data_IF_819312853415
#
_entry.id   IF_819312853415
#
_cell.length_a   1.000
_cell.length_b   1.000
_cell.length_c   1.000
_cell.angle_alpha   90.00
_cell.angle_beta   90.00
_cell.angle_gamma   90.00
#
_symmetry.space_group_name_H-M   'P 1'
#
loop_
_entity.id
_entity.type
_entity.pdbx_description
1 polymer ?
#
# COMPACT_ATOMS: atom_id res chain seq x y z
N UNK A 1 -15.39 -20.04 -17.82
CA UNK A 1 -14.20 -20.97 -17.47
C UNK A 1 -13.45 -21.19 -16.35
N UNK A 2 -14.21 -21.27 -15.15
CA UNK A 2 -13.64 -21.08 -13.81
C UNK A 2 -12.07 -21.98 -13.83
N UNK A 3 -10.99 -21.29 -13.63
CA UNK A 3 -9.95 -21.56 -13.45
C UNK A 3 -9.94 -22.13 -11.76
N UNK A 4 -9.45 -23.17 -11.61
CA UNK A 4 -9.12 -23.86 -10.47
C UNK A 4 -8.77 -22.46 -9.39
N UNK A 5 -9.15 -22.94 -8.05
CA UNK A 5 -8.13 -22.07 -7.25
C UNK A 5 -6.23 -22.27 -7.23
N UNK A 6 -5.58 -21.30 -8.31
CA UNK A 6 -4.33 -21.38 -8.07
C UNK A 6 -3.91 -22.02 -6.96
N UNK A 7 -2.68 -23.01 -7.07
CA UNK A 7 -2.13 -23.00 -5.71
C UNK A 7 -1.22 -21.83 -4.59
N UNK A 8 -1.37 -22.21 -3.91
CA UNK A 8 -0.89 -21.27 -2.58
C UNK A 8 0.25 -20.77 -2.76
N UNK A 9 1.09 -19.00 -3.81
CA UNK A 9 2.15 -18.92 -3.93
C UNK A 9 2.67 -17.52 -2.87
N UNK A 10 3.59 -17.31 -2.45
CA UNK A 10 4.35 -16.38 -1.80
C UNK A 10 5.25 -15.79 -2.61
N UNK A 11 5.25 -14.80 -3.78
CA UNK A 11 6.03 -14.43 -4.68
C UNK A 11 6.54 -13.21 -4.33
N UNK A 12 7.58 -13.26 -3.18
CA UNK A 12 8.82 -11.89 -2.55
C UNK A 12 9.01 -10.69 -3.47
N UNK A 13 9.22 -9.91 -3.73
CA UNK A 13 9.73 -8.87 -4.70
C UNK A 13 10.81 -8.11 -3.73
N UNK A 14 11.91 -8.34 -3.71
CA UNK A 14 13.22 -7.43 -3.12
C UNK A 14 13.15 -5.93 -4.11
N UNK A 15 12.99 -4.53 -2.73
CA UNK A 15 13.04 -3.52 -3.06
C UNK A 15 14.29 -3.50 -3.80
N UNK A 16 15.38 -3.90 -4.02
CA UNK A 16 16.14 -3.77 -4.91
C UNK A 16 15.82 -4.09 -6.35
N UNK A 17 15.29 -5.11 -6.58
CA UNK A 17 14.91 -5.10 -7.61
C UNK A 17 13.32 -4.52 -8.34
N UNK A 18 13.15 -3.40 -7.93
CA UNK A 18 11.86 -2.87 -8.11
C UNK A 18 12.63 -1.49 -9.03
N UNK A 19 11.73 -1.10 -10.17
CA UNK A 19 12.23 -0.38 -11.07
C UNK A 19 12.35 1.14 -10.50
N UNK A 20 13.50 1.86 -10.44
CA UNK A 20 13.70 3.00 -9.97
C UNK A 20 13.76 4.58 -10.86
N UNK A 21 12.94 5.29 -10.62
CA UNK A 21 12.65 6.31 -11.60
C UNK A 21 13.01 7.87 -10.46
N UNK A 22 13.34 9.40 -11.52
CA UNK A 22 13.64 10.42 -10.77
C UNK A 22 12.42 11.13 -12.11
N UNK A 23 11.44 11.13 -11.59
CA UNK A 23 10.32 12.23 -12.02
C UNK A 23 10.04 13.33 -12.16
N UNK A 24 10.88 14.26 -11.37
CA UNK A 24 11.46 15.56 -10.80
C UNK A 24 12.64 15.42 -10.13
N UNK A 25 13.07 16.88 -9.95
CA UNK A 25 13.95 17.23 -9.20
C UNK A 25 14.09 16.95 -8.05
N UNK A 26 14.78 16.39 -7.44
CA UNK A 26 14.55 16.04 -5.71
C UNK A 26 13.73 14.87 -5.36
N UNK A 27 13.06 14.47 -6.71
CA UNK A 27 12.20 12.76 -6.10
C UNK A 27 12.62 11.51 -6.68
N UNK A 28 12.64 10.39 -5.94
CA UNK A 28 13.23 9.01 -6.64
C UNK A 28 11.62 8.39 -6.16
N UNK A 29 11.17 7.64 -6.93
CA UNK A 29 10.52 6.37 -6.57
C UNK A 29 11.02 5.52 -7.05
N UNK A 30 10.29 4.52 -6.09
CA UNK A 30 10.71 2.94 -6.64
C UNK A 30 9.13 2.26 -6.59
N UNK A 31 8.87 1.82 -8.01
CA UNK A 31 8.08 1.14 -8.52
C UNK A 31 7.61 -0.25 -8.38
N UNK A 32 6.85 -1.08 -7.42
CA UNK A 32 6.01 -2.24 -7.33
C UNK A 32 5.87 -2.75 -8.65
N UNK A 33 5.00 -1.99 -9.79
CA UNK A 33 4.56 -2.36 -10.71
C UNK A 33 4.79 -1.36 -11.82
N UNK A 34 4.29 -1.97 -13.02
CA UNK A 34 4.43 -0.91 -14.51
C UNK A 34 3.84 0.56 -13.87
N UNK A 35 4.51 1.41 -14.21
CA UNK A 35 3.92 2.64 -13.52
C UNK A 35 5.36 3.68 -14.53
N UNK A 36 4.32 4.88 -15.09
CA UNK A 36 5.26 6.16 -16.09
C UNK A 36 5.77 5.16 -16.69
N UNK A 37 7.55 5.76 -17.65
CA UNK A 37 7.91 5.49 -18.34
C UNK A 37 8.39 3.98 -18.61
N UNK A 38 7.81 3.04 -17.81
CA UNK A 38 8.31 1.73 -17.32
C UNK A 38 7.16 0.89 -17.46
N UNK A 39 7.25 0.03 -18.78
CA UNK A 39 6.39 -1.02 -18.90
C UNK A 39 6.98 -2.56 -18.96
N UNK A 40 6.55 -3.20 -17.64
CA UNK A 40 6.44 -4.62 -18.17
C UNK A 40 4.88 -5.70 -18.02
N UNK A 41 4.75 -5.91 -19.44
CA UNK A 41 3.04 -6.18 -19.37
C UNK A 41 3.01 -7.03 -18.25
N UNK A 42 3.67 -8.19 -17.91
CA UNK A 42 3.85 -9.43 -16.91
C UNK A 42 3.14 -8.46 -15.42
N UNK A 43 3.62 -7.34 -15.32
CA UNK A 43 3.78 -6.89 -13.83
C UNK A 43 3.16 -5.36 -13.80
N UNK A 44 1.45 -5.10 -14.34
CA UNK A 44 0.96 -4.25 -14.44
C UNK A 44 0.25 -3.59 -13.22
N UNK A 45 -0.46 -5.03 -12.69
CA UNK A 45 -1.01 -5.42 -10.96
C UNK A 45 -1.35 -6.25 -10.36
N UNK A 46 -1.82 -6.28 -8.83
CA UNK A 46 -2.08 -7.46 -8.47
C UNK A 46 -3.19 -7.51 -7.42
N UNK A 47 -3.78 -8.55 -8.18
CA UNK A 47 -5.32 -8.18 -7.32
C UNK A 47 -5.72 -7.26 -7.84
N UNK A 48 -6.89 -6.21 -7.08
CA UNK A 48 -7.25 -4.78 -7.74
C UNK A 48 -6.11 -3.31 -7.73
N UNK A 49 -4.60 -3.73 -6.80
CA UNK A 49 -3.81 -2.91 -6.73
C UNK A 49 -2.96 -3.11 -8.14
N UNK A 50 -2.95 -1.34 -8.13
CA UNK A 50 -2.75 -0.92 -9.55
C UNK A 50 -1.42 -0.35 -9.30
N UNK A 51 -0.95 0.27 -8.23
CA UNK A 51 0.49 0.89 -7.96
C UNK A 51 0.43 0.52 -6.18
N UNK A 52 1.96 0.11 -6.31
CA UNK A 52 2.48 0.68 -4.58
C UNK A 52 3.97 1.09 -4.66
N UNK A 53 3.95 2.43 -4.34
CA UNK A 53 5.34 3.12 -5.10
C UNK A 53 5.84 3.48 -3.64
N UNK A 54 7.44 3.30 -3.55
CA UNK A 54 8.29 4.07 -2.30
C UNK A 54 8.32 5.37 -2.81
N UNK A 55 8.24 6.43 -2.65
CA UNK A 55 8.50 7.73 -3.24
C UNK A 55 9.75 8.00 -2.07
N UNK A 56 10.76 9.08 -1.79
CA UNK A 56 11.64 10.07 -1.45
C UNK A 56 11.65 11.14 -2.08
N UNK A 57 11.42 12.52 -1.37
CA UNK A 57 11.31 13.78 -1.51
C UNK A 57 12.53 14.56 -1.15
N UNK A 58 13.20 14.87 -1.87
CA UNK A 58 14.29 15.84 -0.81
C UNK A 58 13.47 17.49 -0.38
N UNK A 59 14.33 17.99 0.37
CA UNK A 59 13.72 18.94 0.89
C UNK A 59 13.07 19.64 -0.41
N UNK A 60 11.87 20.48 -0.13
CA UNK A 60 11.21 21.27 -1.12
C UNK A 60 10.84 20.73 -2.68
N UNK A 61 11.03 19.34 -2.69
CA UNK A 61 10.95 18.90 -3.76
C UNK A 61 9.06 18.19 -3.73
N UNK A 62 8.49 17.99 -4.67
CA UNK A 62 7.32 17.42 -4.67
C UNK A 62 6.70 17.21 -5.70
N UNK A 63 5.42 16.90 -6.22
CA UNK A 63 5.22 16.60 -7.61
C UNK A 63 4.43 18.06 -7.71
N UNK A 64 4.28 18.37 -8.82
CA UNK A 64 3.82 19.51 -9.19
C UNK A 64 2.13 18.70 -9.70
N UNK A 65 1.59 20.19 -10.05
CA UNK A 65 0.19 19.78 -10.19
C UNK A 65 -0.26 18.67 -11.63
N UNK A 66 -0.87 17.94 -11.22
CA UNK A 66 -1.36 16.60 -12.16
C UNK A 66 -2.53 15.91 -11.75
N UNK A 67 -2.59 15.43 -12.89
CA UNK A 67 -4.50 14.67 -12.75
C UNK A 67 -4.34 13.13 -12.37
N UNK A 68 -6.00 12.71 -11.95
CA UNK A 68 -6.11 11.21 -11.41
C UNK A 68 -7.17 11.56 -11.69
N UNK A 69 -7.63 10.71 -12.10
CA UNK A 69 -9.51 9.57 -12.58
C UNK A 69 -9.25 8.81 -12.11
N UNK A 70 -10.83 8.02 -11.60
CA UNK A 70 -10.87 7.04 -11.41
C UNK A 70 -10.09 5.49 -11.01
N UNK A 71 -9.86 5.95 -9.66
CA UNK A 71 -8.21 5.42 -8.66
C UNK A 71 -8.40 6.12 -7.33
N UNK A 72 -8.26 5.18 -6.47
CA UNK A 72 -8.38 5.39 -5.12
C UNK A 72 -6.64 5.33 -4.71
N UNK A 73 -6.16 6.17 -4.27
CA UNK A 73 -4.86 6.69 -3.91
C UNK A 73 -4.93 6.74 -2.40
N UNK A 74 -4.16 5.40 -2.04
CA UNK A 74 -3.50 5.59 -0.15
C UNK A 74 -2.03 5.98 0.26
N UNK A 75 -1.65 6.86 0.81
CA UNK A 75 -0.84 7.22 1.06
C UNK A 75 -0.55 7.20 2.69
N UNK A 76 0.81 6.45 2.76
CA UNK A 76 1.17 6.37 4.28
C UNK A 76 2.94 6.75 4.59
N UNK A 77 3.13 7.64 5.48
CA UNK A 77 4.32 8.80 5.15
C UNK A 77 5.03 7.15 6.67
N UNK A 78 6.24 7.35 6.05
CA UNK A 78 7.39 6.45 6.68
C UNK A 78 8.40 7.17 7.58
N UNK A 79 8.39 8.45 7.37
CA UNK A 79 9.62 9.73 8.01
C UNK A 79 9.12 10.85 7.07
N UNK A 80 9.34 11.97 7.86
CA UNK A 80 9.19 13.59 7.35
C UNK A 80 7.11 13.54 7.23
N UNK A 81 6.88 14.50 6.23
CA UNK A 81 5.84 15.10 6.21
C UNK A 81 5.68 15.51 5.22
N UNK A 82 4.24 15.04 4.33
CA UNK A 82 3.75 15.44 2.54
C UNK A 82 2.31 16.24 3.00
N UNK A 83 3.19 17.56 2.83
CA UNK A 83 1.58 18.65 2.18
C UNK A 83 0.45 17.88 0.62
N UNK A 84 -0.48 18.19 1.22
CA UNK A 84 -1.45 17.55 0.07
C UNK A 84 -2.02 19.23 -0.22
N UNK A 85 -2.37 18.76 -1.12
CA UNK A 85 -3.89 19.90 -1.64
C UNK A 85 -4.18 19.51 -3.02
N UNK A 86 -5.80 19.40 -3.18
CA UNK A 86 -6.44 19.46 -4.31
C UNK A 86 -7.34 20.93 -4.85
N UNK A 87 -7.78 20.13 -6.12
CA UNK A 87 -8.97 21.43 -6.70
C UNK A 87 -10.55 21.19 -6.43
N UNK A 88 -10.54 20.42 -5.08
CA UNK A 88 -11.49 20.77 -4.68
C UNK A 88 -11.35 21.45 -3.03
N UNK A 89 -10.47 21.15 -2.92
CA UNK A 89 -9.86 22.43 -1.62
C UNK A 89 -9.57 22.05 -0.95
N UNK A 90 -9.69 20.42 -0.53
CA UNK A 90 -8.88 19.61 0.68
C UNK A 90 -6.69 19.89 0.53
N UNK A 91 -6.87 20.24 1.81
CA UNK A 91 -5.07 20.17 2.07
C UNK A 91 -5.09 19.41 3.41
N UNK A 92 -3.92 18.88 3.36
CA UNK A 92 -3.48 18.32 4.26
C UNK A 92 -2.18 17.99 5.00
N UNK A 93 -1.41 17.81 6.26
CA UNK A 93 -0.50 17.47 5.89
C UNK A 93 -0.30 16.16 6.83
N UNK A 94 0.16 14.89 5.94
CA UNK A 94 0.28 13.47 6.16
C UNK A 94 1.46 13.07 7.18
N UNK A 95 1.33 12.40 7.88
CA UNK A 95 2.93 12.14 9.09
C UNK A 95 2.71 11.23 9.74
N UNK A 96 4.09 10.22 9.56
CA UNK A 96 3.68 9.31 10.76
C UNK A 96 2.80 8.57 11.08
N UNK A 97 2.15 7.64 10.99
CA UNK A 97 1.44 7.49 12.26
C UNK A 97 0.24 8.04 11.22
N UNK A 98 0.04 8.32 10.25
CA UNK A 98 -1.11 8.88 9.76
C UNK A 98 -1.54 8.18 8.14
N UNK A 99 -2.96 7.90 7.91
CA UNK A 99 -3.09 7.18 6.68
C UNK A 99 -4.34 8.88 5.62
N UNK A 100 -3.72 8.95 4.58
CA UNK A 100 -4.61 9.63 3.86
C UNK A 100 -5.22 8.73 2.83
N UNK A 101 -6.37 9.13 2.07
CA UNK A 101 -7.03 8.48 0.89
C UNK A 101 -7.29 9.59 0.35
N UNK A 102 -7.61 9.51 -0.89
CA UNK A 102 -7.89 10.51 -2.06
C UNK A 102 -8.51 9.44 -3.17
N UNK A 103 -10.09 9.89 -3.57
CA UNK A 103 -10.74 8.52 -4.02
C UNK A 103 -11.06 10.16 -5.69
N UNK A 104 -9.92 9.50 -6.61
CA UNK A 104 -9.93 10.29 -7.52
C UNK A 104 -11.55 10.65 -8.61
N UNK A 105 -12.30 9.52 -8.65
CA UNK A 105 -13.60 9.89 -9.16
C UNK A 105 -13.68 10.61 -10.90
N UNK A 106 -14.37 11.45 -10.78
CA UNK A 106 -14.69 11.91 -12.22
C UNK A 106 -13.05 12.73 -12.73
N UNK A 107 -12.48 13.01 -11.52
CA UNK A 107 -11.19 13.77 -11.94
C UNK A 107 -10.97 14.89 -10.72
N UNK A 108 -9.63 14.54 -10.23
CA UNK A 108 -9.02 15.62 -9.17
C UNK A 108 -7.76 15.73 -9.98
N UNK A 109 -7.42 17.25 -9.69
CA UNK A 109 -6.09 17.55 -10.17
C UNK A 109 -5.40 17.68 -8.71
N UNK A 110 -4.32 17.33 -8.62
CA UNK A 110 -3.50 17.66 -7.22
C UNK A 110 -2.21 18.07 -6.82
N UNK A 111 -1.61 18.79 -5.95
CA UNK A 111 -0.29 18.77 -5.55
C UNK A 111 0.70 17.95 -4.16
N UNK A 112 1.28 16.81 -4.41
CA UNK A 112 1.86 16.00 -3.18
C UNK A 112 3.41 16.87 -3.01
N UNK A 113 4.03 17.44 -1.96
CA UNK A 113 5.12 18.45 -1.42
C UNK A 113 5.67 17.66 -0.16
N UNK A 114 6.99 17.56 -0.18
CA UNK A 114 7.96 17.73 1.23
C UNK A 114 7.40 19.55 1.92
N UNK A 115 7.21 19.37 3.14
CA UNK A 115 5.85 20.31 3.65
C UNK A 115 7.16 21.34 3.81
N UNK A 116 6.81 22.84 3.22
CA UNK A 116 7.23 23.96 3.41
C UNK A 116 8.77 24.02 4.82
N UNK A 117 9.65 24.27 4.71
CA UNK A 117 10.91 24.32 5.46
C UNK A 117 11.23 23.42 6.60
N UNK A 118 10.90 22.22 5.94
CA UNK A 118 11.19 21.33 6.16
C UNK A 118 13.31 21.14 5.58
N UNK A 119 13.86 20.54 6.87
CA UNK A 119 15.39 20.32 6.80
C UNK A 119 15.67 18.99 6.15
N UNK A 120 15.02 17.69 6.62
CA UNK A 120 14.75 16.10 6.08
C UNK A 120 13.90 16.25 4.72
N UNK A 121 14.30 15.14 4.28
CA UNK A 121 13.01 14.35 3.40
C UNK A 121 11.99 13.95 4.16
N UNK A 122 11.31 14.10 3.08
CA UNK A 122 9.97 12.92 3.23
C UNK A 122 9.99 11.69 2.30
N UNK A 123 9.87 10.27 3.34
CA UNK A 123 10.00 8.67 2.94
C UNK A 123 8.29 8.63 2.71
N UNK A 124 7.46 8.04 1.43
CA UNK A 124 6.47 7.37 2.05
C UNK A 124 6.02 6.37 0.96
N UNK A 125 5.23 5.62 1.33
CA UNK A 125 4.19 4.71 0.26
C UNK A 125 3.02 5.19 -0.48
N UNK A 126 2.89 5.42 -1.31
CA UNK A 126 1.69 5.63 -2.16
C UNK A 126 0.79 4.40 -2.98
N UNK A 127 -0.01 4.20 -2.84
CA UNK A 127 -0.83 2.66 -3.17
C UNK A 127 -2.27 3.22 -4.22
N UNK A 128 -2.40 2.56 -5.47
CA UNK A 128 -3.41 2.55 -5.78
C UNK A 128 -4.12 1.51 -6.25
N UNK A 129 -5.56 1.83 -6.05
CA UNK A 129 -6.42 0.35 -6.04
C UNK A 129 -7.39 0.93 -7.46
N UNK A 130 -7.93 0.18 -7.83
CA UNK A 130 -8.69 0.18 -9.04
C UNK A 130 -10.34 0.34 -8.22
N UNK A 131 -11.35 1.85 -8.12
CA UNK A 131 -12.42 1.53 -7.37
C UNK A 131 -14.01 -0.04 -8.34
N UNK A 132 -14.99 0.27 -7.87
CA UNK A 132 -15.54 -0.61 -8.17
C UNK A 132 -16.57 0.36 -9.79
N UNK A 133 -16.64 2.11 -8.53
CA UNK A 133 -17.65 2.80 -9.46
C UNK A 133 -16.90 3.93 -9.93
N UNK A 134 -16.85 4.12 -11.38
CA UNK A 134 -16.09 5.17 -12.07
C UNK A 134 -17.24 6.49 -12.29
N UNK A 135 -16.66 7.35 -12.81
CA UNK A 135 -17.11 8.87 -12.82
C UNK A 135 -17.63 9.47 -11.33
N UNK A 136 -17.38 8.90 -10.37
CA UNK A 136 -17.92 9.16 -9.26
C UNK A 136 -17.45 10.65 -8.66
N UNK A 137 -18.59 11.24 -7.89
CA UNK A 137 -17.46 12.08 -7.22
C UNK A 137 -16.30 12.02 -6.55
N UNK A 138 -15.41 13.12 -6.64
CA UNK A 138 -14.41 12.73 -5.88
C UNK A 138 -14.04 12.76 -3.98
N UNK A 139 -13.27 12.22 -3.53
CA UNK A 139 -13.50 12.02 -1.77
C UNK A 139 -11.97 12.28 -1.54
N UNK A 140 -11.89 12.81 0.12
CA UNK A 140 -10.95 12.93 0.58
C UNK A 140 -11.06 12.48 1.80
N UNK A 141 -10.06 11.77 2.52
CA UNK A 141 -9.71 11.38 4.00
C UNK A 141 -8.08 11.34 4.52
N UNK A 142 -8.29 12.05 5.68
CA UNK A 142 -7.20 11.50 6.81
C UNK A 142 -7.46 11.74 7.72
N UNK A 143 -6.56 10.32 8.74
CA UNK A 143 -7.05 9.96 9.61
C UNK A 143 -5.73 9.75 10.41
N UNK A 144 -5.89 10.24 11.39
CA UNK A 144 -4.30 9.97 12.40
C UNK A 144 -4.81 8.05 12.90
N UNK A 145 -4.04 7.33 12.88
CA UNK A 145 -3.96 6.21 13.28
C UNK A 145 -3.03 5.24 14.41
N UNK A 146 -3.69 5.00 15.38
CA UNK A 146 -3.01 4.59 16.62
C UNK A 146 -2.90 3.19 16.41
N UNK A 147 -2.12 2.47 16.22
CA UNK A 147 -1.56 0.91 15.84
C UNK A 147 -2.15 0.61 16.88
N UNK A 148 -2.64 -0.87 16.94
CA UNK A 148 -2.80 -2.04 18.07
C UNK A 148 -1.20 -2.36 18.58
N UNK A 149 -0.96 -2.68 19.69
CA UNK A 149 0.37 -3.10 20.13
C UNK A 149 0.06 -4.50 19.63
N UNK A 150 0.91 -4.96 18.61
CA UNK A 150 1.10 -6.29 18.52
C UNK A 150 -0.54 -6.84 17.29
N UNK A 151 -0.68 -5.99 16.23
CA UNK A 151 -2.06 -6.54 16.10
C UNK A 151 -2.21 -5.89 14.66
N UNK A 152 -3.30 -5.82 13.84
CA UNK A 152 -4.07 -5.54 13.10
C UNK A 152 -4.85 -4.71 12.95
N UNK A 153 -4.21 -2.94 12.18
CA UNK A 153 -5.33 -2.04 12.64
C UNK A 153 -5.50 -1.75 11.00
N UNK A 154 -7.07 -1.74 10.49
CA UNK A 154 -8.05 -1.17 9.53
C UNK A 154 -7.41 -0.21 9.12
N UNK A 155 -6.92 0.36 8.38
CA UNK A 155 -7.00 1.48 7.43
C UNK A 155 -7.76 2.38 6.41
N UNK A 156 -7.98 1.55 5.65
CA UNK A 156 -9.46 1.60 5.15
C UNK A 156 -10.15 0.45 4.44
N UNK A 157 -11.08 0.58 3.88
CA UNK A 157 -11.84 -0.42 3.68
C UNK A 157 -13.39 0.10 2.80
N UNK A 158 -13.96 -0.90 1.58
CA UNK A 158 -15.05 -0.77 1.23
C UNK A 158 -15.75 -2.08 1.58
N UNK A 159 -15.83 -2.91 2.40
CA UNK A 159 -16.07 -3.79 3.01
C UNK A 159 -17.21 -3.64 3.35
N UNK A 160 -18.65 -4.10 3.64
CA UNK A 160 -19.81 -3.89 4.27
C UNK A 160 -19.54 -3.99 5.61
N UNK A 161 -19.02 -4.97 5.89
CA UNK A 161 -18.77 -5.86 7.26
C UNK A 161 -17.82 -4.79 8.06
N UNK A 162 -17.01 -3.37 7.20
CA UNK A 162 -16.49 -2.67 8.30
C UNK A 162 -16.92 -1.27 8.20
N UNK A 163 -18.13 -0.92 7.62
CA UNK A 163 -18.86 0.24 7.23
C UNK A 163 -19.04 0.71 8.64
N UNK A 164 -19.17 0.12 9.44
CA UNK A 164 -19.15 1.16 11.32
C UNK A 164 -17.68 1.35 11.98
N UNK A 165 -16.71 1.35 11.00
CA UNK A 165 -15.31 1.32 12.31
C UNK A 165 -15.28 2.33 11.37
N UNK A 166 -14.02 2.99 12.39
CA UNK A 166 -13.60 4.51 12.06
C UNK A 166 -12.37 4.86 10.39
N UNK A 167 -12.40 3.85 9.76
CA UNK A 167 -11.49 2.90 8.58
C UNK A 167 -12.02 4.28 7.41
N UNK A 168 -11.10 4.62 6.67
CA UNK A 168 -11.38 5.28 5.38
C UNK A 168 -11.75 4.43 4.48
N UNK A 169 -13.20 5.16 4.03
CA UNK A 169 -14.19 4.28 3.09
C UNK A 169 -13.21 4.39 1.60
N UNK A 170 -13.62 2.97 0.84
CA UNK A 170 -13.44 2.96 -0.52
C UNK A 170 -14.08 2.55 -1.18
N UNK A 171 -13.65 2.79 -2.57
CA UNK A 171 -15.01 2.20 -3.67
C UNK A 171 -15.21 1.20 -4.05
N UNK A 172 -14.06 0.69 -4.02
CA UNK A 172 -14.07 -0.90 -4.47
C UNK A 172 -14.03 -1.54 -2.95
N UNK A 173 -15.72 -1.71 -3.18
CA UNK A 173 -16.16 -2.86 -2.12
C UNK A 173 -16.09 -3.99 -1.56
N UNK A 174 -14.72 -4.48 -2.07
CA UNK A 174 -13.97 -5.91 -1.46
C UNK A 174 -12.95 -6.10 -1.43
N UNK A 175 -12.00 -4.59 -1.07
CA UNK A 175 -11.01 -4.62 -0.09
C UNK A 175 -10.43 -3.57 0.75
N UNK A 176 -9.99 -4.22 1.48
CA UNK A 176 -9.14 -3.25 2.72
C UNK A 176 -7.80 -3.03 2.93
N UNK A 177 -7.43 -2.26 3.34
CA UNK A 177 -5.97 -1.81 3.44
C UNK A 177 -5.79 -1.74 5.33
N UNK A 178 -4.86 -2.94 6.00
CA UNK A 178 -4.40 -3.17 6.92
C UNK A 178 -2.92 -2.85 7.39
N UNK A 179 -2.86 -2.19 8.39
CA UNK A 179 -1.45 -1.94 8.96
C UNK A 179 -1.17 -3.24 10.01
N UNK A 180 -0.38 -4.30 9.77
CA UNK A 180 -0.04 -5.60 10.82
C UNK A 180 1.29 -5.22 11.52
N UNK A 181 1.44 -5.19 12.70
CA UNK A 181 2.45 -4.86 13.74
C UNK A 181 2.57 -6.00 14.32
N UNK A 182 3.83 -6.68 14.75
CA UNK A 182 4.53 -7.52 15.97
C UNK A 182 5.89 -6.77 16.24
N UNK A 183 5.94 -7.03 17.69
CA UNK A 183 6.84 -6.61 18.78
C UNK A 183 7.77 -7.90 18.10
N UNK A 184 9.65 -7.86 19.00
CA UNK A 184 10.50 -8.30 18.68
C UNK A 184 10.44 -10.09 18.94
N UNK A 185 10.84 -10.69 17.50
CA UNK A 185 10.47 -12.42 17.92
C UNK A 185 8.46 -12.68 18.13
N UNK A 186 8.06 -12.08 17.59
CA UNK A 186 6.66 -12.04 17.87
C UNK A 186 6.22 -12.66 16.58
N UNK A 187 5.35 -13.64 16.58
CA UNK A 187 4.10 -13.62 15.37
C UNK A 187 3.36 -12.48 14.70
N UNK A 188 3.33 -12.59 13.56
CA UNK A 188 2.40 -11.65 13.16
C UNK A 188 1.04 -11.93 13.18
N UNK A 189 0.51 -10.82 13.92
CA UNK A 189 -1.15 -11.38 13.93
C UNK A 189 -2.05 -12.61 12.59
N UNK A 190 -2.70 -13.12 12.95
CA UNK A 190 -3.79 -13.83 11.95
C UNK A 190 -3.75 -12.80 10.82
N UNK A 191 -3.58 -13.08 9.91
CA UNK A 191 -3.72 -12.06 8.70
C UNK A 191 -4.98 -12.55 8.30
N UNK A 192 -6.00 -11.45 7.65
CA UNK A 192 -7.28 -11.91 6.69
C UNK A 192 -7.10 -12.73 5.45
N UNK A 193 -7.85 -13.83 5.52
CA UNK A 193 -7.93 -14.51 4.56
C UNK A 193 -8.90 -13.97 3.40
N UNK A 194 -8.12 -13.78 2.03
CA UNK A 194 -8.36 -13.09 0.74
C UNK A 194 -7.80 -13.77 -0.45
N UNK A 195 -8.34 -14.08 -1.78
CA UNK A 195 -7.81 -14.93 -2.61
C UNK A 195 -6.53 -14.66 -2.80
N UNK A 196 -6.55 -12.65 -2.97
CA UNK A 196 -4.84 -12.14 -3.16
C UNK A 196 -4.96 -10.76 -1.82
N UNK A 197 -3.77 -11.28 -1.71
CA UNK A 197 -2.77 -10.58 -0.49
C UNK A 197 -1.44 -9.86 -0.90
N UNK A 198 -1.53 -8.31 -0.80
CA UNK A 198 -0.27 -7.78 -0.52
C UNK A 198 0.52 -7.01 0.60
N UNK A 199 1.72 -7.64 1.15
CA UNK A 199 2.51 -7.67 2.03
C UNK A 199 3.47 -6.12 1.82
N UNK A 200 3.82 -5.80 2.25
CA UNK A 200 4.38 -4.60 1.91
C UNK A 200 5.78 -4.29 3.61
N UNK A 201 6.73 -4.88 3.90
CA UNK A 201 7.09 -4.24 4.97
C UNK A 201 7.67 -3.03 5.06
N UNK A 202 7.10 -2.12 6.18
CA UNK A 202 7.71 -0.58 6.03
C UNK A 202 8.78 -0.52 7.18
N UNK A 203 8.80 -1.18 7.84
CA UNK A 203 9.93 -1.63 8.97
C UNK A 203 9.90 -2.26 9.57
N UNK A 204 11.32 -2.87 10.23
CA UNK A 204 11.91 -3.93 11.17
C UNK A 204 12.13 -5.16 9.89
N UNK A 205 11.81 -6.65 10.21
CA UNK A 205 12.68 -7.23 9.54
C UNK A 205 11.36 -8.87 9.86
N UNK A 206 11.20 -9.66 8.98
CA UNK A 206 10.28 -10.26 8.88
C UNK A 206 10.64 -11.97 8.06
N UNK A 207 10.82 -12.85 9.24
CA UNK A 207 10.95 -14.48 8.37
C UNK A 207 9.37 -14.95 8.17
N UNK A 208 9.31 -15.76 7.30
CA UNK A 208 8.15 -16.64 6.85
C UNK A 208 8.63 -18.01 5.75
N UNK A 209 7.47 -19.30 5.60
CA UNK A 209 7.51 -19.93 5.28
C UNK A 209 6.66 -19.90 3.59
N UNK A 210 7.49 -20.07 2.74
CA UNK A 210 6.68 -20.26 1.31
C UNK A 210 5.27 -20.82 1.35
N UNK A 211 5.43 -22.08 1.91
CA UNK A 211 3.86 -22.69 2.33
C UNK A 211 3.91 -23.61 3.72
N UNK A 212 2.87 -23.58 4.25
CA UNK A 212 2.57 -24.17 5.38
C UNK A 212 3.73 -25.91 5.64
N UNK A 213 3.99 -26.43 6.83
CA UNK A 213 4.39 -27.19 6.48
C UNK A 213 6.26 -27.35 6.63
N UNK A 214 6.73 -28.86 6.43
CA UNK A 214 8.26 -28.98 5.46
C UNK A 214 8.39 -28.78 4.54
N UNK A 215 7.54 -28.72 3.83
CA UNK A 215 8.31 -28.65 2.55
C UNK A 215 8.42 -27.12 2.15
N UNK A 216 7.83 -25.93 2.99
CA UNK A 216 8.12 -24.69 2.49
C UNK A 216 9.17 -24.24 2.57
N UNK A 217 10.04 -23.74 2.06
CA UNK A 217 10.91 -22.89 2.09
C UNK A 217 11.12 -21.73 2.91
N UNK A 218 12.65 -21.47 3.95
CA UNK A 218 12.21 -20.18 4.68
C UNK A 218 12.85 -19.00 3.65
N UNK A 219 12.05 -17.83 4.08
CA UNK A 219 12.55 -16.48 3.33
C UNK A 219 12.60 -15.28 4.36
N UNK A 220 13.09 -14.45 4.38
CA UNK A 220 13.29 -13.06 4.95
C UNK A 220 12.89 -11.90 3.78
N UNK A 221 12.39 -10.95 5.10
CA UNK A 221 11.46 -9.93 4.16
C UNK A 221 12.70 -8.63 5.14
N UNK A 222 13.36 -7.72 4.42
CA UNK A 222 13.64 -6.09 4.62
C UNK A 222 12.61 -4.95 4.69
N UNK A 223 12.70 -4.02 5.20
CA UNK A 223 11.78 -2.92 4.81
C UNK A 223 12.21 -2.54 3.22
N UNK A 224 10.92 -2.16 2.83
CA UNK A 224 10.57 -2.02 1.41
C UNK A 224 10.60 -3.44 0.60
N UNK A 225 10.47 -4.30 0.77
CA UNK A 225 10.32 -5.62 0.36
C UNK A 225 9.08 -5.71 0.21
N UNK A 226 8.44 -6.44 -0.74
CA UNK A 226 6.89 -7.09 -0.47
C UNK A 226 6.70 -8.30 -0.81
N UNK A 227 5.65 -8.99 -0.78
CA UNK A 227 5.22 -10.74 -1.19
C UNK A 227 3.64 -10.42 -1.71
N UNK A 228 3.55 -11.07 -3.04
CA UNK A 228 2.55 -11.08 -3.55
C UNK A 228 1.60 -12.44 -2.99
N UNK A 229 0.59 -12.80 -2.12
CA UNK A 229 0.40 -13.94 -1.76
C UNK A 229 -1.28 -14.33 -2.36
N UNK A 230 -0.91 -15.63 -2.66
CA UNK A 230 -2.35 -16.44 -2.77
C UNK A 230 -2.62 -17.70 -2.51
N UNK A 231 -3.93 -18.04 -2.10
CA UNK A 231 -4.12 -18.81 -1.58
C UNK A 231 -3.60 -19.42 0.06
N UNK A 232 -2.65 -20.55 0.70
CA UNK A 232 -2.62 -20.41 1.56
C UNK A 232 -1.21 -20.18 1.81
N UNK A 233 -0.32 -19.47 1.25
CA UNK A 233 1.15 -19.55 1.06
C UNK A 233 1.47 -18.41 1.73
N UNK A 234 2.34 -18.18 2.38
CA UNK A 234 2.66 -16.95 3.25
C UNK A 234 2.73 -18.00 4.89
N UNK A 235 3.55 -18.67 5.62
CA UNK A 235 3.26 -19.30 6.31
C UNK A 235 3.98 -18.94 7.87
N UNK A 236 3.95 -18.89 8.75
CA UNK A 236 4.30 -18.60 10.12
C UNK A 236 5.18 -17.17 10.19
N UNK A 237 4.52 -16.51 9.71
CA UNK A 237 5.36 -15.05 9.29
C UNK A 237 5.91 -14.53 10.87
N UNK A 238 6.79 -14.13 11.21
CA UNK A 238 7.46 -14.08 12.28
C UNK A 238 8.26 -12.34 12.18
N UNK A 239 8.39 -11.75 13.34
CA UNK A 239 9.53 -10.70 13.53
C UNK A 239 10.68 -10.86 13.34
N UNK A 240 11.66 -10.19 13.31
CA UNK A 240 12.60 -9.84 13.32
C UNK A 240 13.15 -9.07 15.24
N UNK A 241 14.62 -9.04 14.82
CA UNK A 241 14.99 -8.53 16.52
C UNK A 241 14.10 -6.99 16.91
N UNK A 242 13.85 -6.16 15.98
CA UNK A 242 13.39 -5.19 15.89
C UNK A 242 12.10 -4.89 15.86
N UNK A 243 11.08 -6.59 15.73
CA UNK A 243 9.77 -5.92 15.19
C UNK A 243 9.90 -5.98 14.09
N UNK A 244 8.47 -5.94 13.28
CA UNK A 244 7.96 -5.53 12.37
C UNK A 244 6.55 -4.80 12.10
N UNK A 245 6.41 -3.68 10.96
CA UNK A 245 5.60 -3.28 10.71
C UNK A 245 5.49 -3.26 9.18
N UNK A 246 3.77 -3.63 8.83
CA UNK A 246 3.87 -4.12 7.13
C UNK A 246 2.56 -3.65 6.87
N UNK A 247 2.40 -2.62 5.49
CA UNK A 247 1.19 -2.52 4.99
C UNK A 247 0.46 -4.26 3.92
N UNK A 248 -0.75 -4.26 4.64
CA UNK A 248 -1.17 -5.82 3.57
C UNK A 248 -2.56 -4.97 3.19
N UNK A 249 -2.38 -5.25 2.48
CA UNK A 249 -4.08 -5.06 1.23
C UNK A 249 -4.68 -6.75 1.23
N UNK A 250 -5.95 -6.42 1.27
CA UNK A 250 -7.06 -8.03 1.24
C UNK A 250 -7.79 -7.52 0.45
N UNK A 251 -7.40 -8.01 -0.91
CA UNK A 251 -8.87 -7.98 -2.32
C UNK A 251 -9.32 -9.31 -2.51
N UNK A 252 -10.55 -9.63 -2.77
CA UNK A 252 -11.69 -10.36 -3.11
C UNK A 252 -11.27 -10.31 -4.80
N UNK A 253 -11.65 -9.65 -5.22
CA UNK A 253 -11.87 -9.56 -6.88
C UNK A 253 -10.38 -9.10 -7.44
N UNK A 254 -9.49 -9.48 -9.00
CA UNK A 254 -8.94 -8.74 -9.81
C UNK A 254 -9.20 -7.63 -10.02
N UNK A 255 -8.80 -6.55 -10.19
CA UNK A 255 -8.94 -5.45 -11.73
C UNK A 255 -9.87 -5.91 -12.11
N UNK A 256 -10.97 -5.71 -12.62
CA UNK A 256 -12.07 -5.65 -13.75
C UNK A 256 -12.18 -4.49 -14.83
N UNK A 257 -12.06 -4.35 -16.38
CA UNK A 257 -12.67 -3.66 -17.33
C UNK A 257 -13.67 -4.16 -17.64
N UNK A 258 -14.86 -3.30 -17.31
CA UNK A 258 -16.06 -3.60 -17.87
C UNK A 258 -15.92 -4.50 -19.62
#
# INVERSE_FOLDING_TARGET
MTEAPDRGRADLRRTAERYRSTPAEGVETRHAFSFSGHYDPKNTHFGALLACNEELLAPGAGFEEHKHRDTEILTWVLEGALAHRDSYGHSGVVRPGMVQHLSAGSGVTHTERNVGGATGPVRFVQMWLQPDEFDAAPAYGLRKVEPADGGLTLLASGLERDAGTDALRLRRGDAALWLATAGPWQPLPELPEAPWRYAHLTAGSLGYRTVPGPKGGGRSMEPGDSVRITGEAFADPTAGETGAELLLWEMHSPVSYG
#
